data_IF_217980383532
#
_entry.id   IF_217980383532
#
_cell.length_a   1.000
_cell.length_b   1.000
_cell.length_c   1.000
_cell.angle_alpha   90.00
_cell.angle_beta   90.00
_cell.angle_gamma   90.00
#
_symmetry.space_group_name_H-M   'P 1'
#
loop_
_entity.id
_entity.type
_entity.pdbx_description
1 polymer ?
#
# COMPACT_ATOMS: atom_id res chain seq x y z
N UNK A 1 -13.51 8.78 32.43
CA UNK A 1 -14.89 8.62 31.16
C UNK A 1 -14.03 7.63 30.47
N UNK A 2 -13.74 6.61 29.76
CA UNK A 2 -13.27 5.64 28.93
C UNK A 2 -13.83 5.77 27.86
N UNK A 3 -12.87 6.30 26.77
CA UNK A 3 -13.64 6.56 25.31
C UNK A 3 -14.31 5.66 24.65
N UNK A 4 -14.93 5.62 24.38
CA UNK A 4 -16.48 4.82 23.58
C UNK A 4 -15.91 5.02 22.12
N UNK A 5 -14.73 3.66 21.90
CA UNK A 5 -14.48 4.02 20.05
C UNK A 5 -14.95 3.24 19.21
N UNK A 6 -16.56 3.58 18.87
CA UNK A 6 -17.17 3.09 17.64
C UNK A 6 -16.52 1.15 17.38
N UNK A 7 -17.53 0.97 18.15
CA UNK A 7 -17.95 -0.54 17.54
C UNK A 7 -18.76 -0.42 16.16
N UNK A 8 -18.38 -0.07 15.35
CA UNK A 8 -18.69 -0.12 13.78
C UNK A 8 -17.74 -1.34 12.65
N UNK A 9 -18.65 -2.21 12.25
CA UNK A 9 -17.98 -2.95 11.17
C UNK A 9 -17.34 -1.77 10.33
N UNK A 10 -16.11 -2.02 9.59
CA UNK A 10 -15.50 -1.25 8.72
C UNK A 10 -15.27 -2.54 7.27
N UNK A 11 -14.86 -1.88 6.20
CA UNK A 11 -14.47 -2.76 4.87
C UNK A 11 -13.15 -2.48 4.91
N UNK A 12 -12.21 -3.59 4.73
CA UNK A 12 -10.62 -3.97 4.54
C UNK A 12 -10.60 -4.29 3.02
N UNK A 13 -9.57 -4.98 2.39
CA UNK A 13 -9.16 -4.65 1.20
C UNK A 13 -7.89 -5.81 1.43
N UNK A 14 -7.66 -6.49 0.80
CA UNK A 14 -6.48 -7.13 0.25
C UNK A 14 -5.28 -6.53 -0.09
N UNK A 15 -3.77 -7.28 -0.60
CA UNK A 15 -2.62 -6.60 -1.51
C UNK A 15 -3.82 -7.80 -2.82
N UNK A 16 -3.60 -6.61 -4.02
CA UNK A 16 -3.74 -7.16 -5.01
C UNK A 16 -3.04 -9.09 -4.78
N UNK A 17 -3.98 -9.80 -5.84
CA UNK A 17 -3.10 -11.67 -6.26
C UNK A 17 -2.13 -10.94 -7.22
N UNK A 18 -1.05 -11.33 -7.01
CA UNK A 18 0.22 -10.73 -7.87
C UNK A 18 -0.06 -11.82 -9.59
N UNK A 19 -1.08 -12.73 -9.20
CA UNK A 19 -1.25 -13.73 -10.78
C UNK A 19 -2.52 -12.51 -11.71
N UNK A 20 -3.46 -12.70 -11.09
CA UNK A 20 -4.76 -11.88 -11.08
C UNK A 20 -4.79 -11.23 -10.85
N UNK A 21 -4.13 -10.01 -10.55
CA UNK A 21 -4.55 -8.21 -9.98
C UNK A 21 -6.35 -8.19 -9.28
N UNK A 22 -6.61 -9.55 -8.61
CA UNK A 22 -7.73 -9.55 -7.61
C UNK A 22 -7.72 -8.76 -6.23
N UNK A 23 -8.12 -8.24 -5.88
CA UNK A 23 -8.29 -7.64 -4.56
C UNK A 23 -9.55 -8.39 -3.68
N UNK A 24 -9.07 -8.64 -2.90
CA UNK A 24 -10.80 -9.63 -2.18
C UNK A 24 -11.47 -8.26 -1.42
N UNK A 25 -12.62 -8.13 -1.01
CA UNK A 25 -12.72 -7.33 -0.27
C UNK A 25 -13.59 -7.70 1.23
N UNK A 26 -13.66 -7.29 2.13
CA UNK A 26 -13.58 -8.02 3.46
C UNK A 26 -14.63 -7.12 4.06
N UNK A 27 -15.43 -7.26 4.52
CA UNK A 27 -16.41 -6.88 6.26
C UNK A 27 -15.55 -7.40 7.52
N UNK A 28 -14.86 -6.75 7.90
CA UNK A 28 -14.73 -6.65 9.51
C UNK A 28 -15.37 -6.20 10.51
N UNK A 29 -15.74 -7.20 10.85
CA UNK A 29 -16.76 -6.84 12.45
C UNK A 29 -16.01 -6.61 13.53
N UNK A 30 -16.66 -5.89 14.61
CA UNK A 30 -16.36 -5.31 15.82
C UNK A 30 -15.60 -6.66 17.03
N UNK A 31 -16.44 -7.74 16.51
CA UNK A 31 -15.18 -9.14 17.62
C UNK A 31 -13.43 -8.99 16.32
N UNK A 32 -13.42 -8.81 15.53
CA UNK A 32 -12.27 -8.98 14.51
C UNK A 32 -12.25 -10.15 13.88
N UNK A 33 -13.46 -10.51 13.53
CA UNK A 33 -14.05 -11.35 12.72
C UNK A 33 -14.15 -10.86 11.07
N UNK A 34 -13.71 -11.65 10.00
CA UNK A 34 -14.09 -11.09 8.60
C UNK A 34 -14.55 -11.87 8.36
N UNK A 35 -15.17 -11.39 6.71
CA UNK A 35 -15.95 -12.00 6.05
C UNK A 35 -15.75 -11.55 4.31
N UNK A 36 -15.67 -12.57 3.47
CA UNK A 36 -15.30 -11.71 2.50
C UNK A 36 -16.68 -11.49 1.95
N UNK A 37 -16.75 -10.10 1.15
CA UNK A 37 -17.90 -9.80 0.71
C UNK A 37 -18.00 -9.52 -0.85
N UNK A 38 -17.15 -9.61 -1.51
CA UNK A 38 -16.42 -9.75 -2.76
C UNK A 38 -14.97 -9.49 -3.29
N UNK A 39 -15.07 -9.18 -4.46
CA UNK A 39 -13.93 -9.04 -5.03
C UNK A 39 -13.97 -8.18 -6.19
N UNK A 40 -12.52 -6.98 -6.21
CA UNK A 40 -12.30 -6.09 -7.32
C UNK A 40 -10.93 -6.96 -8.10
N UNK A 41 -11.48 -6.83 -10.40
CA UNK A 41 -10.83 -6.64 -10.12
C UNK A 41 -9.98 -5.42 -10.86
N UNK A 42 -8.38 -5.51 -10.36
CA UNK A 42 -7.64 -4.12 -10.57
C UNK A 42 -7.10 -4.35 -12.60
N UNK A 43 -7.08 -5.15 -13.02
CA UNK A 43 -6.96 -4.77 -14.68
C UNK A 43 -7.94 -4.34 -15.14
N UNK A 44 -9.57 -4.15 -14.94
CA UNK A 44 -10.87 -3.07 -14.79
C UNK A 44 -10.31 -1.88 -14.95
N UNK A 45 -8.83 -1.47 -14.71
CA UNK A 45 -8.79 0.29 -14.36
C UNK A 45 -8.74 0.71 -15.81
N UNK A 46 -9.56 0.94 -16.94
CA UNK A 46 -9.10 1.37 -17.76
C UNK A 46 -9.46 2.89 -17.86
N UNK A 47 -9.11 3.58 -18.77
CA UNK A 47 -8.87 4.44 -18.85
C UNK A 47 -9.60 5.63 -18.19
N UNK A 48 -10.88 5.29 -17.87
CA UNK A 48 -11.61 6.30 -17.22
C UNK A 48 -11.81 5.56 -15.55
N UNK A 49 -10.62 4.80 -15.38
CA UNK A 49 -10.71 5.00 -13.31
C UNK A 49 -12.45 4.12 -12.68
N UNK A 50 -12.83 2.92 -13.50
CA UNK A 50 -14.19 2.47 -13.24
C UNK A 50 -13.52 1.18 -12.52
N UNK A 51 -14.01 0.69 -11.73
CA UNK A 51 -13.77 -0.23 -10.79
C UNK A 51 -14.66 -1.47 -11.07
N UNK A 52 -14.15 -3.00 -11.46
CA UNK A 52 -15.11 -3.60 -11.27
C UNK A 52 -15.21 -4.62 -9.83
N UNK A 53 -16.19 -4.12 -9.09
CA UNK A 53 -16.61 -4.66 -8.30
C UNK A 53 -17.43 -5.67 -8.38
N UNK A 54 -17.50 -6.85 -8.01
CA UNK A 54 -18.00 -8.14 -7.73
C UNK A 54 -17.89 -8.44 -6.39
N UNK A 55 -19.58 -8.32 -6.41
CA UNK A 55 -19.43 -9.39 -4.71
C UNK A 55 -20.27 -10.50 -5.38
N UNK A 56 -19.77 -11.08 -3.58
CA UNK A 56 -19.54 -12.90 -3.68
C UNK A 56 -20.07 -13.22 -2.23
N UNK A 57 -21.13 -13.91 -2.20
CA UNK A 57 -21.54 -14.72 -1.39
C UNK A 57 -20.62 -15.60 -0.63
N UNK A 58 -21.37 -16.03 0.47
CA UNK A 58 -20.01 -17.50 1.19
C UNK A 58 -19.60 -18.33 0.43
N UNK A 59 -20.12 -18.58 -1.14
CA UNK A 59 -19.99 -19.66 -1.69
C UNK A 59 -19.76 -19.22 -2.75
N UNK A 60 -18.88 -18.50 -2.94
CA UNK A 60 -18.41 -17.81 -4.13
C UNK A 60 -19.42 -17.93 -5.41
N UNK A 61 -20.90 -17.62 -5.32
CA UNK A 61 -22.03 -16.92 -5.91
C UNK A 61 -21.57 -15.54 -6.60
N UNK A 62 -21.55 -15.52 -7.30
CA UNK A 62 -21.94 -13.23 -7.77
C UNK A 62 -23.29 -13.29 -7.35
N UNK A 63 -23.09 -12.24 -6.67
CA UNK A 63 -24.40 -11.35 -6.25
C UNK A 63 -24.32 -9.88 -6.90
N UNK A 64 -25.30 -9.79 -7.15
CA UNK A 64 -25.76 -7.89 -7.72
C UNK A 64 -25.83 -7.17 -6.21
N UNK A 65 -24.73 -6.68 -5.28
CA UNK A 65 -25.04 -5.67 -4.09
C UNK A 65 -25.90 -4.96 -4.57
N UNK A 66 -26.52 -4.35 -3.20
CA UNK A 66 -27.69 -2.80 -3.72
C UNK A 66 -26.83 -1.62 -4.43
N UNK A 67 -27.12 -0.95 -4.87
CA UNK A 67 -26.55 0.09 -5.61
C UNK A 67 -25.65 1.17 -5.02
N UNK A 68 -26.29 1.22 -3.60
CA UNK A 68 -25.81 2.41 -2.56
C UNK A 68 -24.12 1.39 -1.67
N UNK A 69 -24.57 0.13 -1.42
CA UNK A 69 -23.34 -0.72 -0.71
C UNK A 69 -21.87 -0.47 -2.11
N UNK A 70 -22.20 -0.75 -3.24
CA UNK A 70 -21.38 -0.48 -4.14
C UNK A 70 -20.85 0.67 -4.08
N UNK A 71 -21.65 1.46 -4.65
CA UNK A 71 -20.69 3.10 -4.32
C UNK A 71 -20.10 3.55 -3.17
N UNK A 72 -20.34 2.89 -2.16
CA UNK A 72 -20.02 3.23 -0.50
C UNK A 72 -18.13 2.52 -1.06
N UNK A 73 -18.55 1.25 -1.01
CA UNK A 73 -17.33 -0.05 -1.48
C UNK A 73 -16.25 0.81 -2.47
N UNK A 74 -16.60 1.37 -3.83
CA UNK A 74 -16.00 1.66 -4.75
C UNK A 74 -14.94 2.87 -4.05
N UNK A 75 -15.93 3.96 -3.52
CA UNK A 75 -15.12 5.10 -2.88
C UNK A 75 -14.28 4.82 -1.82
N UNK A 76 -14.64 3.80 -0.79
CA UNK A 76 -13.40 2.97 0.29
C UNK A 76 -12.23 2.68 -1.02
N UNK A 77 -12.55 1.94 -1.65
CA UNK A 77 -10.96 1.25 -2.44
C UNK A 77 -10.55 2.19 -3.31
N UNK A 78 -10.92 3.39 -4.03
CA UNK A 78 -10.53 4.41 -4.44
C UNK A 78 -9.61 4.74 -3.38
N UNK A 79 -9.93 5.10 -2.33
CA UNK A 79 -9.44 5.98 -0.95
C UNK A 79 -7.96 4.93 -0.92
N UNK A 80 -8.73 3.90 -0.68
CA UNK A 80 -7.15 2.54 -0.05
C UNK A 80 -6.28 2.46 -1.45
N UNK A 81 -6.25 2.68 -2.54
CA UNK A 81 -5.85 3.21 -3.69
C UNK A 81 -4.77 4.07 -3.21
N UNK A 82 -5.32 5.20 -3.31
CA UNK A 82 -4.49 6.65 -3.48
C UNK A 82 -3.60 6.47 -1.93
N UNK A 83 -4.28 6.19 -0.77
CA UNK A 83 -3.03 5.61 0.07
C UNK A 83 -1.92 4.70 -0.04
N UNK A 84 -2.58 3.63 -0.84
CA UNK A 84 -1.36 2.46 -1.08
C UNK A 84 -0.01 3.32 -1.99
N UNK A 85 -0.65 4.16 -3.48
CA UNK A 85 0.29 4.91 -4.07
C UNK A 85 1.14 5.83 -3.22
N UNK A 86 0.66 6.66 -2.45
CA UNK A 86 0.86 7.80 -1.56
C UNK A 86 2.32 6.75 -0.62
N UNK A 87 1.94 5.67 0.07
CA UNK A 87 2.82 4.95 0.69
C UNK A 87 4.17 4.52 -0.38
N UNK A 88 3.84 3.97 -1.25
CA UNK A 88 4.69 3.31 -2.19
C UNK A 88 5.51 4.40 -2.71
N UNK A 89 5.04 5.66 -3.19
CA UNK A 89 5.97 7.10 -3.32
C UNK A 89 7.19 7.20 -2.43
N UNK A 90 5.76 7.56 -0.93
CA UNK A 90 6.86 7.77 0.02
C UNK A 90 8.70 6.51 0.38
N UNK A 91 7.97 5.56 0.51
CA UNK A 91 8.87 4.39 0.69
C UNK A 91 9.86 4.66 -0.20
N UNK A 92 9.87 4.79 -1.80
CA UNK A 92 10.67 4.92 -2.66
C UNK A 92 11.45 6.50 -2.38
N UNK A 93 10.78 7.21 -2.09
CA UNK A 93 11.86 8.49 -1.48
C UNK A 93 12.94 8.44 -0.34
N UNK A 94 11.91 7.90 0.69
CA UNK A 94 13.21 7.20 1.77
C UNK A 94 14.25 6.56 1.32
N UNK A 95 14.22 5.53 0.23
CA UNK A 95 15.33 4.63 -0.34
C UNK A 95 16.18 5.18 -0.92
N UNK A 96 15.78 6.01 -1.61
CA UNK A 96 16.60 6.99 -2.46
C UNK A 96 17.75 8.17 -1.47
N UNK A 97 16.79 8.55 -0.94
CA UNK A 97 17.59 9.23 0.63
C UNK A 97 18.51 8.55 1.28
N UNK A 98 18.27 7.53 1.70
CA UNK A 98 19.33 6.57 2.47
C UNK A 98 20.23 6.48 1.71
N UNK A 99 20.33 5.69 -0.08
CA UNK A 99 20.95 5.75 -0.71
C UNK A 99 22.03 7.11 -1.00
N UNK A 100 21.42 7.87 -1.29
CA UNK A 100 22.05 9.66 -0.90
C UNK A 100 23.21 9.86 -0.35
N UNK A 101 22.93 9.69 1.42
CA UNK A 101 23.36 9.37 2.25
C UNK A 101 24.35 8.35 2.49
N UNK A 102 24.67 7.50 1.98
CA UNK A 102 25.32 6.24 2.28
C UNK A 102 26.19 6.58 1.22
N UNK A 103 25.71 7.25 -0.04
CA UNK A 103 27.02 7.49 -1.23
C UNK A 103 27.83 9.20 -0.51
N UNK A 104 27.41 9.77 -0.05
CA UNK A 104 27.99 10.80 0.60
C UNK A 104 29.55 10.45 1.92
N UNK A 105 28.61 9.37 2.50
CA UNK A 105 29.73 9.07 3.80
C UNK A 105 30.70 7.79 2.66
N UNK A 106 30.39 7.51 1.75
CA UNK A 106 31.60 6.73 1.36
C UNK A 106 32.16 7.55 0.42
N UNK A 107 31.96 8.65 -0.10
CA UNK A 107 32.40 9.34 -0.72
C UNK A 107 33.90 10.09 0.43
N UNK A 108 33.50 10.33 1.90
CA UNK A 108 34.06 10.95 3.12
C UNK A 108 35.09 10.21 3.22
N UNK A 109 34.57 8.79 3.54
CA UNK A 109 35.53 8.02 3.27
C UNK A 109 36.74 8.01 2.83
N UNK A 110 36.37 7.71 1.48
CA UNK A 110 37.33 7.94 0.65
C UNK A 110 38.18 8.86 0.09
N UNK A 111 37.82 10.29 0.88
CA UNK A 111 38.63 11.61 0.91
C UNK A 111 39.58 11.69 1.99
N UNK A 112 39.30 10.98 2.92
CA UNK A 112 39.53 10.94 4.25
C UNK A 112 40.99 10.03 3.84
N UNK A 113 40.70 9.14 3.01
CA UNK A 113 42.16 7.93 3.02
C UNK A 113 43.18 8.61 1.88
N UNK A 114 42.48 9.41 0.98
CA UNK A 114 43.61 10.15 -0.07
C UNK A 114 44.20 11.27 0.94
N UNK A 115 43.67 11.76 1.65
CA UNK A 115 44.38 12.47 2.67
C UNK A 115 45.51 12.33 4.04
N UNK A 116 45.18 11.22 3.64
CA UNK A 116 46.21 10.11 4.89
C UNK A 116 47.73 9.77 4.16
N UNK A 117 47.01 9.15 2.98
CA UNK A 117 48.01 8.95 2.01
C UNK A 117 49.55 10.07 0.94
N UNK A 118 48.83 11.22 1.33
CA UNK A 118 49.46 12.23 0.61
C UNK A 118 50.39 12.80 1.80
N UNK A 119 49.45 12.93 3.37
CA UNK A 119 50.52 13.50 4.43
C UNK A 119 51.56 12.37 4.72
N UNK A 120 51.55 10.82 4.35
CA UNK A 120 52.42 10.21 4.57
C UNK A 120 53.68 9.99 3.56
N UNK A 121 52.94 10.62 2.26
CA UNK A 121 53.87 11.02 1.17
C UNK A 121 54.76 11.97 1.31
N UNK A 122 54.67 12.86 1.76
CA UNK A 122 55.48 14.10 2.18
C UNK A 122 56.22 13.95 3.71
N UNK A 123 56.46 13.30 4.87
CA UNK A 123 57.40 12.42 5.59
C UNK A 123 58.53 11.55 4.93
N UNK A 124 58.52 11.99 4.09
CA UNK A 124 60.00 11.23 3.05
C UNK A 124 60.80 12.02 2.04
#
# INVERSE_FOLDING_TARGET
MKKTSSEKSYISFSTPDPINSIVSVFKVFPDGSMETIGKINSYYLLEEGCVLYTASDLESQQIFPSSTDFTEIENQFIQYAKEQSEKSFIEAMKAEAEKSTNRKESLRHIRNLKFKDFEFNKSY
#
